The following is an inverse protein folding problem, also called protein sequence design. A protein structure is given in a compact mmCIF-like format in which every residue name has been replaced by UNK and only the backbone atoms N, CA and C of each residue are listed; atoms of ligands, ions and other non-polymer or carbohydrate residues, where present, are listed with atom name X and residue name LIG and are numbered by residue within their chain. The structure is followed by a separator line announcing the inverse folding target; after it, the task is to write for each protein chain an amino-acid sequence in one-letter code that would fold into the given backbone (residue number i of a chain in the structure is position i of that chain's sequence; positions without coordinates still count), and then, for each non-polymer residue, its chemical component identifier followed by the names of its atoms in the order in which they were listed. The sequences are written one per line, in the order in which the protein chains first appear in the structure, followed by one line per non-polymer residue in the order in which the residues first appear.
data_IF_137617536244
#
_entry.id   IF_137617536244
#
_cell.length_a   1.000
_cell.length_b   1.000
_cell.length_c   1.000
_cell.angle_alpha   90.00
_cell.angle_beta   90.00
_cell.angle_gamma   90.00
#
_symmetry.space_group_name_H-M   'P 1'
#
loop_
_entity.id
_entity.type
_entity.pdbx_description
1 polymer ?
#
# COMPACT_ATOMS: atom_id res chain seq x y z
N UNK A 1 -20.55 -4.52 11.55
CA UNK A 1 -20.46 -5.96 10.52
C UNK A 1 -19.40 -4.99 9.44
N UNK A 2 -18.32 -5.94 8.77
CA UNK A 2 -17.53 -5.15 8.09
C UNK A 2 -17.79 -5.65 7.06
N UNK A 3 -18.61 -4.59 6.30
CA UNK A 3 -18.52 -5.01 4.89
C UNK A 3 -17.46 -5.09 3.66
N UNK A 4 -16.49 -4.89 3.79
CA UNK A 4 -15.08 -5.32 3.32
C UNK A 4 -15.20 -6.63 3.41
N UNK A 5 -15.19 -6.92 4.98
CA UNK A 5 -15.00 -8.62 5.19
C UNK A 5 -16.03 -9.44 4.64
N UNK A 6 -17.09 -9.30 4.20
CA UNK A 6 -18.27 -10.23 3.48
C UNK A 6 -18.28 -9.76 2.06
N UNK A 7 -17.28 -8.51 1.16
CA UNK A 7 -17.12 -8.51 -0.36
C UNK A 7 -16.44 -9.82 -0.15
N UNK A 8 -15.12 -9.45 0.29
CA UNK A 8 -13.77 -10.44 0.41
C UNK A 8 -14.53 -12.41 0.74
N UNK A 9 -15.06 -12.31 1.88
CA UNK A 9 -15.90 -13.71 2.19
C UNK A 9 -16.27 -13.93 0.69
N UNK A 10 -17.15 -13.31 -0.16
CA UNK A 10 -17.54 -14.13 -1.09
C UNK A 10 -17.06 -13.93 -2.44
N UNK A 11 -16.00 -13.29 -2.32
CA UNK A 11 -14.78 -13.63 -3.52
C UNK A 11 -14.67 -14.83 -3.95
N UNK A 12 -13.92 -15.23 -2.33
CA UNK A 12 -12.97 -16.15 -2.07
C UNK A 12 -13.98 -17.29 -2.40
N UNK A 13 -15.28 -17.54 -1.77
CA UNK A 13 -15.99 -18.43 -2.09
C UNK A 13 -16.75 -18.87 -3.47
N UNK A 14 -16.47 -17.68 -4.53
CA UNK A 14 -16.76 -17.66 -5.85
C UNK A 14 -15.26 -18.73 -6.90
N UNK A 15 -13.98 -18.24 -6.06
CA UNK A 15 -13.23 -18.44 -6.39
C UNK A 15 -12.85 -20.33 -6.07
N UNK A 16 -14.16 -20.50 -5.17
CA UNK A 16 -13.31 -22.10 -4.94
C UNK A 16 -12.33 -22.75 -4.08
N UNK A 17 -11.85 -21.27 -3.71
CA UNK A 17 -10.39 -21.37 -2.14
C UNK A 17 -10.99 -21.95 -1.22
N UNK A 18 -11.03 -23.15 -0.56
CA UNK A 18 -11.37 -23.19 0.58
C UNK A 18 -10.43 -23.00 1.77
N UNK A 19 -11.20 -21.41 2.02
CA UNK A 19 -10.85 -20.74 3.60
C UNK A 19 -11.60 -21.16 4.67
N UNK A 20 -10.75 -21.59 5.48
CA UNK A 20 -11.41 -21.57 7.02
C UNK A 20 -11.57 -20.79 7.57
N UNK A 21 -12.92 -20.75 7.81
CA UNK A 21 -13.94 -19.80 8.96
C UNK A 21 -13.08 -19.18 10.10
N UNK A 22 -11.80 -19.29 10.13
CA UNK A 22 -11.07 -18.67 10.80
C UNK A 22 -10.59 -17.11 10.49
N UNK A 23 -11.39 -16.33 11.30
CA UNK A 23 -11.13 -14.65 11.15
C UNK A 23 -9.78 -13.98 10.98
N UNK A 24 -8.78 -14.83 11.60
CA UNK A 24 -7.05 -14.04 11.65
C UNK A 24 -6.61 -14.68 10.63
N UNK A 25 -7.24 -15.47 9.79
CA UNK A 25 -6.22 -15.79 8.22
C UNK A 25 -6.75 -14.40 7.41
N UNK A 26 -8.02 -14.34 7.65
CA UNK A 26 -8.51 -13.20 6.70
C UNK A 26 -8.03 -12.23 7.29
N UNK A 27 -8.12 -11.75 8.18
CA UNK A 27 -7.56 -10.25 8.47
C UNK A 27 -5.76 -10.77 7.87
N UNK A 28 -5.06 -11.09 8.16
CA UNK A 28 -3.91 -11.36 7.87
C UNK A 28 -3.79 -11.17 6.24
N UNK A 29 -4.60 -12.14 5.67
CA UNK A 29 -5.07 -12.07 4.03
C UNK A 29 -5.10 -10.54 3.70
N UNK A 30 -6.31 -10.32 4.04
CA UNK A 30 -6.63 -8.39 4.01
C UNK A 30 -5.29 -7.71 4.06
N UNK A 31 -4.51 -7.62 5.07
CA UNK A 31 -3.21 -7.26 5.26
C UNK A 31 -2.00 -6.78 4.16
N UNK A 32 -2.03 -8.23 3.63
CA UNK A 32 -1.16 -9.00 2.85
C UNK A 32 -2.00 -8.46 1.00
N UNK A 33 -3.07 -8.51 1.33
CA UNK A 33 -3.39 -8.27 -0.35
C UNK A 33 -3.85 -6.43 -0.47
N UNK A 34 -3.79 -5.46 0.73
CA UNK A 34 -4.09 -4.44 0.81
C UNK A 34 -2.30 -4.03 0.44
N UNK A 35 -1.47 -4.70 1.15
CA UNK A 35 -0.16 -4.13 0.97
C UNK A 35 0.32 -4.58 -0.58
N UNK A 36 0.08 -5.92 -1.45
CA UNK A 36 -0.30 -6.22 -2.76
C UNK A 36 -0.68 -4.97 -3.31
N UNK A 37 -1.90 -4.61 -2.98
CA UNK A 37 -2.16 -3.52 -4.28
C UNK A 37 -1.73 -2.33 -4.03
N UNK A 38 -1.15 -2.00 -3.00
CA UNK A 38 -1.24 -0.72 -2.93
C UNK A 38 0.67 -0.49 -3.67
N UNK A 39 1.30 -1.93 -3.36
CA UNK A 39 2.74 -1.81 -4.51
C UNK A 39 2.53 -2.41 -5.68
N UNK A 40 1.28 -2.71 -6.33
CA UNK A 40 1.18 -3.01 -7.73
C UNK A 40 1.69 -2.11 -8.93
N UNK A 41 1.42 -0.91 -8.39
CA UNK A 41 2.16 0.10 -9.34
C UNK A 41 2.97 0.33 -9.76
N UNK A 42 3.99 0.19 -8.39
CA UNK A 42 5.71 0.06 -8.02
C UNK A 42 6.44 -1.32 -8.48
N UNK A 43 5.77 -2.15 -8.01
CA UNK A 43 5.90 -3.94 -8.98
C UNK A 43 6.02 -3.97 -10.31
N UNK A 44 4.83 -3.21 -11.02
CA UNK A 44 4.64 -3.35 -12.23
C UNK A 44 6.01 -2.37 -12.85
N UNK A 45 6.45 -1.23 -12.48
CA UNK A 45 7.79 -0.51 -12.68
C UNK A 45 9.02 -1.23 -12.66
N UNK A 46 8.80 -2.21 -11.71
CA UNK A 46 10.06 -2.64 -11.52
C UNK A 46 10.08 -4.25 -12.66
N UNK A 47 8.97 -4.45 -12.96
CA UNK A 47 9.02 -5.70 -13.57
C UNK A 47 9.55 -5.32 -15.48
N UNK A 48 9.26 -4.13 -15.74
CA UNK A 48 9.36 -3.61 -16.69
C UNK A 48 10.77 -3.82 -17.25
N UNK A 49 11.51 -4.68 -18.49
CA UNK A 49 13.00 -4.74 -18.35
C UNK A 49 14.08 -3.64 -18.79
N UNK A 50 14.61 -3.94 -18.12
CA UNK A 50 16.07 -2.72 -17.80
C UNK A 50 17.13 -2.80 -16.77
N UNK A 51 18.35 -1.84 -17.09
CA UNK A 51 19.61 -1.91 -16.38
C UNK A 51 19.35 -1.89 -14.88
N UNK A 52 18.34 -0.62 -14.49
CA UNK A 52 17.98 -0.57 -13.37
C UNK A 52 17.74 -1.66 -12.33
N UNK A 53 16.96 -2.99 -13.21
CA UNK A 53 16.46 -4.08 -11.80
C UNK A 53 17.55 -4.72 -11.77
N UNK A 54 18.39 -4.96 -12.28
CA UNK A 54 19.32 -5.48 -11.99
C UNK A 54 20.58 -5.10 -10.64
N UNK A 55 20.44 -3.77 -10.47
CA UNK A 55 21.00 -3.19 -9.32
C UNK A 55 20.16 -3.24 -8.28
N UNK A 56 18.62 -3.00 -8.32
CA UNK A 56 17.87 -3.28 -7.59
C UNK A 56 17.83 -4.80 -6.67
N UNK A 57 18.33 -5.86 -7.38
CA UNK A 57 18.00 -7.22 -7.12
C UNK A 57 18.91 -7.35 -5.95
N UNK A 58 20.28 -7.10 -6.37
CA UNK A 58 21.45 -7.41 -6.00
C UNK A 58 21.40 -6.40 -4.16
N UNK A 59 21.22 -5.68 -3.92
CA UNK A 59 21.11 -4.58 -3.24
C UNK A 59 19.75 -5.30 -1.61
N UNK A 60 18.85 -5.54 -2.87
CA UNK A 60 17.51 -6.48 -2.04
C UNK A 60 18.49 -7.76 -1.09
N UNK A 61 18.65 -8.44 -2.41
CA UNK A 61 19.09 -9.43 -1.27
C UNK A 61 20.07 -9.69 -0.45
N UNK A 62 21.50 -8.62 -0.48
CA UNK A 62 22.07 -8.80 0.91
C UNK A 62 21.47 -7.90 1.63
N UNK A 63 20.31 -7.09 2.15
CA UNK A 63 19.69 -6.90 3.08
C UNK A 63 18.68 -7.95 4.03
N UNK A 64 18.56 -8.75 2.94
CA UNK A 64 17.41 -10.14 3.26
C UNK A 64 17.55 -11.00 4.63
N UNK A 65 19.50 -11.06 4.76
CA UNK A 65 19.72 -12.64 5.14
C UNK A 65 19.85 -12.19 6.86
N UNK A 66 19.47 -10.79 7.53
CA UNK A 66 19.57 -10.53 8.84
C UNK A 66 18.04 -10.26 9.78
N UNK A 67 17.24 -9.96 9.22
CA UNK A 67 16.16 -9.29 9.59
C UNK A 67 14.90 -10.26 9.88
N UNK A 68 14.12 -10.45 10.74
CA UNK A 68 13.08 -12.03 10.70
C UNK A 68 11.96 -11.69 9.86
N UNK A 69 11.70 -12.82 9.31
CA UNK A 69 11.90 -13.11 7.65
C UNK A 69 10.34 -12.11 7.06
N UNK A 70 9.73 -11.74 8.33
CA UNK A 70 8.32 -10.66 8.15
C UNK A 70 8.82 -9.42 8.34
N UNK A 71 9.43 -8.86 8.83
CA UNK A 71 9.88 -7.78 8.67
C UNK A 71 10.81 -7.24 7.73
N UNK A 72 11.55 -8.27 7.16
CA UNK A 72 12.67 -7.87 5.80
C UNK A 72 11.33 -8.13 4.51
N UNK A 73 10.61 -9.15 4.85
CA UNK A 73 10.11 -9.16 3.31
C UNK A 73 9.08 -7.45 3.43
N UNK A 74 8.52 -6.96 4.44
CA UNK A 74 7.96 -5.91 4.54
C UNK A 74 8.65 -4.34 4.51
N UNK A 75 10.55 -4.47 4.82
CA UNK A 75 10.82 -3.34 4.63
C UNK A 75 11.79 -3.43 3.24
N UNK A 76 11.89 -4.65 2.62
CA UNK A 76 12.51 -4.52 1.04
C UNK A 76 11.13 -4.26 0.29
N UNK A 77 10.22 -4.46 0.35
CA UNK A 77 8.95 -3.99 -0.44
C UNK A 77 8.50 -2.51 -0.03
N UNK A 78 8.79 -2.10 1.41
CA UNK A 78 8.51 -0.73 1.98
C UNK A 78 9.06 0.28 0.81
N UNK A 79 10.43 0.68 1.63
CA UNK A 79 11.29 1.03 0.79
C UNK A 79 11.12 1.76 -0.01
N UNK A 80 11.40 0.57 -1.32
CA UNK A 80 11.38 1.22 -2.59
C UNK A 80 10.08 1.72 -2.71
N UNK A 81 8.65 1.22 -2.33
CA UNK A 81 7.56 1.42 -2.64
C UNK A 81 7.02 2.93 -2.53
N UNK A 82 8.05 3.38 -1.31
CA UNK A 82 8.50 4.94 -0.78
C UNK A 82 8.90 5.58 -1.96
N UNK A 83 10.43 5.31 -2.35
CA UNK A 83 11.27 5.72 -3.15
C UNK A 83 10.42 5.81 -4.44
N UNK A 84 9.57 5.20 -5.24
CA UNK A 84 9.23 5.04 -6.16
C UNK A 84 7.81 6.08 -6.61
N UNK A 85 7.27 6.17 -5.16
CA UNK A 85 6.44 7.62 -5.14
C UNK A 85 7.08 8.99 -4.87
N UNK A 86 8.29 9.30 -4.71
CA UNK A 86 8.52 10.69 -4.98
C UNK A 86 9.56 10.38 -6.30
N UNK A 87 9.99 9.46 -7.19
CA UNK A 87 9.75 8.66 -8.27
C UNK A 87 9.05 9.62 -9.09
N UNK A 88 7.97 8.87 -8.80
CA UNK A 88 6.57 9.37 -9.81
C UNK A 88 6.37 11.17 -9.57
N UNK A 89 6.02 11.99 -8.81
CA UNK A 89 6.16 12.67 -8.17
C UNK A 89 6.78 13.73 -9.04
N UNK A 90 8.23 13.55 -9.18
CA UNK A 90 9.28 13.77 -10.08
C UNK A 90 8.65 13.71 -11.82
N UNK A 91 8.46 12.40 -11.76
CA UNK A 91 8.11 12.41 -13.39
C UNK A 91 6.72 12.93 -13.49
N UNK A 92 5.72 13.14 -12.59
CA UNK A 92 4.64 14.04 -13.15
C UNK A 92 4.49 15.32 -13.13
N UNK A 93 5.45 16.08 -12.01
CA UNK A 93 5.90 17.39 -12.52
C UNK A 93 6.73 17.76 -13.67
N UNK A 94 7.56 16.87 -14.39
CA UNK A 94 8.14 17.05 -16.17
C UNK A 94 6.73 16.60 -16.73
N UNK A 95 5.51 16.19 -16.91
CA UNK A 95 4.85 15.98 -18.06
C UNK A 95 3.43 16.08 -17.35
N UNK A 96 3.87 17.37 -16.40
CA UNK A 96 2.62 17.74 -15.85
C UNK A 96 1.60 19.01 -16.78
N UNK A 97 1.94 19.26 -18.03
CA UNK A 97 1.24 19.69 -19.10
C UNK A 97 0.63 19.16 -19.72
N UNK A 98 1.17 17.94 -19.97
CA UNK A 98 0.02 16.72 -20.97
C UNK A 98 -0.55 16.24 -19.98
N UNK A 99 -0.35 16.20 -18.73
CA UNK A 99 -1.74 15.27 -17.73
C UNK A 99 -2.93 16.04 -17.30
N UNK A 100 -3.96 15.49 -17.58
CA UNK A 100 -5.14 16.53 -16.69
C UNK A 100 -5.13 16.61 -15.34
N UNK A 101 -5.57 18.29 -15.05
CA UNK A 101 -5.42 18.76 -13.54
C UNK A 101 -6.35 17.58 -12.33
N UNK A 102 -7.22 16.95 -12.70
CA UNK A 102 -8.00 16.27 -11.93
C UNK A 102 -7.16 14.69 -11.82
N UNK A 103 -6.35 14.53 -12.47
CA UNK A 103 -5.38 13.62 -12.46
C UNK A 103 -4.49 13.44 -11.40
N UNK A 104 -3.73 14.63 -11.97
CA UNK A 104 -2.71 15.15 -10.96
C UNK A 104 -3.09 15.02 -9.72
N UNK A 105 -4.18 15.40 -9.24
CA UNK A 105 -5.12 15.80 -7.81
C UNK A 105 -5.28 14.29 -7.16
N UNK A 106 -5.71 13.60 -7.87
CA UNK A 106 -6.24 12.30 -7.88
C UNK A 106 -5.30 11.47 -6.87
N UNK A 107 -4.23 11.64 -8.06
CA UNK A 107 -2.91 10.72 -7.84
C UNK A 107 -2.30 10.95 -6.72
N UNK A 108 -1.80 12.55 -6.36
CA UNK A 108 -1.09 13.07 -5.12
C UNK A 108 -2.28 12.57 -3.98
N UNK A 109 -3.76 12.84 -3.82
CA UNK A 109 -3.79 12.45 -2.45
C UNK A 109 -3.72 11.11 -2.35
N UNK A 110 -3.42 10.41 -3.24
CA UNK A 110 -3.52 8.88 -3.61
C UNK A 110 -2.32 8.12 -3.07
N UNK A 111 -1.02 8.38 -3.41
CA UNK A 111 0.06 8.61 -2.95
C UNK A 111 0.42 9.22 -1.55
N UNK A 112 0.00 10.48 -1.29
CA UNK A 112 -0.25 10.63 0.06
C UNK A 112 -0.90 10.01 1.42
N UNK A 113 -1.99 8.93 0.88
CA UNK A 113 -2.79 8.56 1.56
C UNK A 113 -1.90 7.12 1.89
N UNK A 114 -1.66 6.49 0.61
CA UNK A 114 -0.97 5.18 0.90
C UNK A 114 0.93 5.32 1.64
N UNK A 115 1.40 6.79 1.38
CA UNK A 115 2.86 7.01 2.14
C UNK A 115 2.13 6.95 3.61
N UNK A 116 1.14 7.60 4.16
CA UNK A 116 0.80 8.25 5.60
C UNK A 116 0.40 6.20 6.18
N UNK A 117 -0.41 5.87 5.46
CA UNK A 117 -1.01 4.34 5.73
C UNK A 117 0.21 3.01 6.01
N UNK A 118 1.56 3.40 5.17
CA UNK A 118 2.55 2.74 5.43
C UNK A 118 3.55 3.36 6.32
N UNK A 119 3.48 4.70 6.70
CA UNK A 119 4.00 4.75 8.22
C UNK A 119 3.49 4.49 9.26
N UNK A 120 2.04 4.76 9.09
CA UNK A 120 1.63 4.64 10.16
C UNK A 120 1.49 3.02 10.76
N UNK A 121 0.82 1.57 9.53
CA UNK A 121 1.18 0.38 10.43
C UNK A 121 2.29 0.38 10.29
N UNK A 122 3.73 0.99 10.05
CA UNK A 122 4.78 0.32 10.07
C UNK A 122 5.15 0.87 11.50
N UNK A 123 4.77 1.87 12.17
CA UNK A 123 5.05 2.55 13.14
C UNK A 123 4.30 1.82 14.53
N UNK A 124 2.94 1.13 13.81
CA UNK A 124 2.15 0.70 14.80
C UNK A 124 1.94 -1.02 14.99
N UNK A 125 2.30 -1.75 13.92
CA UNK A 125 2.33 -3.36 13.94
C UNK A 125 3.91 -3.38 13.89
N UNK A 126 5.08 -3.09 12.87
CA UNK A 126 6.23 -3.29 12.78
C UNK A 126 7.31 -3.19 14.14
N UNK A 127 7.22 -2.05 14.74
CA UNK A 127 8.19 -1.63 16.07
C UNK A 127 7.55 -2.53 17.10
N UNK A 128 6.87 -3.24 17.53
CA UNK A 128 6.56 -4.13 18.50
C UNK A 128 7.65 -5.53 18.41
N UNK A 129 8.10 -5.57 17.21
CA UNK A 129 8.81 -6.88 16.96
C UNK A 129 10.23 -6.76 17.13
N UNK A 130 10.72 -5.41 17.23
CA UNK A 130 12.16 -5.13 16.81
C UNK A 130 12.79 -4.91 18.69
N UNK A 131 13.45 -5.59 19.10
CA UNK A 131 14.34 -5.39 19.76
C UNK A 131 14.84 -3.79 20.36
N UNK A 132 15.39 -3.04 19.50
CA UNK A 132 15.76 -1.85 19.31
C UNK A 132 14.67 -0.47 19.67
N UNK A 133 13.33 -1.08 19.58
CA UNK A 133 12.55 -0.15 19.33
C UNK A 133 10.99 -0.07 20.43
N UNK A 134 11.53 -1.32 20.91
CA UNK A 134 10.80 -1.66 22.63
C UNK A 134 10.08 -0.76 23.28
N UNK A 135 10.87 0.19 23.54
CA UNK A 135 10.66 1.36 24.29
C UNK A 135 9.82 2.41 23.76
N UNK A 136 9.27 2.17 22.44
CA UNK A 136 8.72 3.34 21.78
C UNK A 136 7.16 2.61 22.03
N UNK A 137 6.93 1.41 21.98
CA UNK A 137 5.79 0.32 21.81
C UNK A 137 5.44 0.39 23.00
N UNK A 138 6.61 0.23 23.81
CA UNK A 138 6.11 0.44 25.65
C UNK A 138 5.22 1.66 25.79
N UNK A 139 6.05 2.91 25.63
CA UNK A 139 5.54 3.95 25.82
C UNK A 139 3.83 4.52 24.84
N UNK A 140 4.19 4.21 23.64
CA UNK A 140 2.77 3.84 22.87
C UNK A 140 1.31 3.25 23.91
N UNK A 141 1.85 1.78 24.15
CA UNK A 141 0.42 1.01 24.90
C UNK A 141 0.24 1.91 26.17
N UNK A 142 0.91 2.69 26.87
CA UNK A 142 0.00 3.10 27.82
C UNK A 142 -0.52 4.48 27.54
N UNK A 143 -0.70 4.73 26.11
CA UNK A 143 -1.76 5.89 25.56
C UNK A 143 -2.77 4.85 25.15
N UNK A 144 -3.84 4.73 25.33
CA UNK A 144 -4.52 4.02 24.52
C UNK A 144 -5.86 4.41 24.26
N UNK A 145 -5.45 6.20 23.88
CA UNK A 145 -6.06 7.43 22.62
C UNK A 145 -5.12 7.02 21.59
N UNK A 146 -3.78 7.08 22.00
CA UNK A 146 -2.93 6.77 20.45
C UNK A 146 -2.93 5.77 19.90
N UNK A 147 -3.39 4.41 20.61
CA UNK A 147 -3.71 3.05 19.57
C UNK A 147 -4.74 2.91 19.03
N UNK A 148 -5.75 3.61 19.93
CA UNK A 148 -6.93 4.16 18.90
C UNK A 148 -7.01 4.83 17.75
N UNK A 149 -6.41 5.86 18.11
CA UNK A 149 -6.09 6.54 17.17
C UNK A 149 -5.43 6.42 15.75
N UNK A 150 -4.39 5.13 16.16
CA UNK A 150 -3.55 4.45 15.07
C UNK A 150 -4.31 3.92 14.37
N UNK A 151 -5.24 3.11 14.86
CA UNK A 151 -6.26 1.85 14.37
C UNK A 151 -7.17 2.47 13.74
N UNK A 152 -7.72 3.80 13.92
CA UNK A 152 -8.89 4.22 12.88
C UNK A 152 -8.02 5.10 12.27
N UNK A 153 -7.10 5.51 11.75
CA UNK A 153 -6.25 5.66 10.93
C UNK A 153 -6.10 5.24 10.05
N UNK A 154 -5.31 3.76 10.32
CA UNK A 154 -5.59 2.54 9.45
C UNK A 154 -6.93 2.49 8.80
N UNK A 155 -7.82 2.19 9.50
CA UNK A 155 -8.97 2.14 9.12
C UNK A 155 -9.41 3.17 7.88
N UNK A 156 -9.56 3.99 8.39
CA UNK A 156 -9.99 5.14 7.54
C UNK A 156 -9.59 5.65 6.28
N UNK A 157 -7.75 5.42 6.20
CA UNK A 157 -6.60 5.26 5.25
C UNK A 157 -7.48 4.03 4.39
N UNK A 158 -7.29 3.30 4.73
CA UNK A 158 -7.73 1.76 3.50
C UNK A 158 -8.96 1.97 3.30
N UNK A 159 -10.03 2.80 3.81
CA UNK A 159 -11.45 3.53 3.02
C UNK A 159 -10.56 4.64 1.88
N UNK A 160 -9.96 6.29 2.34
CA UNK A 160 -9.71 6.54 1.35
C UNK A 160 -8.88 6.05 0.07
N UNK A 161 -8.08 5.07 0.22
CA UNK A 161 -7.02 4.55 -0.93
C UNK A 161 -8.50 3.59 -1.60
N UNK A 162 -9.43 3.21 -1.07
CA UNK A 162 -10.49 2.82 -2.03
C UNK A 162 -10.87 3.53 -3.01
N UNK A 163 -11.37 4.54 -2.39
CA UNK A 163 -11.94 5.59 -3.10
C UNK A 163 -11.25 6.33 -3.85
N UNK A 164 -10.17 6.82 -3.38
CA UNK A 164 -9.24 7.05 -4.92
C UNK A 164 -8.60 6.38 -6.28
N UNK A 165 -8.96 4.80 -4.91
CA UNK A 165 -8.94 4.17 -6.71
C UNK A 165 -9.80 4.03 -7.54
N UNK A 166 -11.26 4.25 -7.00
CA UNK A 166 -12.24 4.39 -8.07
C UNK A 166 -12.60 5.69 -8.94
N UNK A 167 -11.92 6.87 -8.33
CA UNK A 167 -12.05 8.09 -8.66
C UNK A 167 -10.63 8.01 -9.88
N UNK A 168 -9.49 7.56 -9.62
CA UNK A 168 -8.54 7.35 -10.95
C UNK A 168 -9.62 6.31 -12.13
N UNK A 169 -10.24 5.21 -11.47
CA UNK A 169 -10.74 4.54 -12.21
C UNK A 169 -11.57 5.53 -13.39
N UNK A 170 -12.71 6.59 -12.89
CA UNK A 170 -13.92 6.92 -13.44
C UNK A 170 -12.87 8.68 -14.07
N UNK A 171 -12.08 8.98 -13.54
CA UNK A 171 -10.97 9.86 -14.35
C UNK A 171 -10.18 9.07 -16.21
N UNK A 172 -9.76 8.00 -15.95
CA UNK A 172 -9.35 6.83 -17.20
C UNK A 172 -11.10 6.90 -17.84
N UNK A 173 -11.93 6.11 -17.63
CA UNK A 173 -12.82 5.96 -18.30
C UNK A 173 -13.63 7.11 -19.05
N UNK A 174 -13.41 8.66 -18.25
CA UNK A 174 -14.28 9.44 -18.99
C UNK A 174 -12.91 10.22 -19.85
N UNK A 175 -11.99 9.62 -19.88
CA UNK A 175 -10.52 9.90 -20.80
C UNK A 175 -10.97 9.16 -22.38
N UNK A 176 -10.94 8.09 -21.65
CA UNK A 176 -11.56 6.66 -23.20
C UNK A 176 -12.75 7.60 -23.96
N UNK A 177 -13.97 7.67 -23.50
CA UNK A 177 -14.84 8.12 -23.65
C UNK A 177 -15.19 9.71 -24.74
N UNK A 178 -14.21 10.61 -24.08
CA UNK A 178 -13.77 12.11 -24.94
C UNK A 178 -12.80 11.30 -25.99
N UNK A 179 -11.93 10.74 -25.89
CA UNK A 179 -11.24 9.80 -27.33
C UNK A 179 -12.15 9.65 -28.27
N UNK A 180 -12.79 8.51 -28.10
CA UNK A 180 -14.00 7.87 -28.79
C UNK A 180 -14.76 8.59 -29.66
N UNK A 181 -15.34 10.31 -29.00
CA UNK A 181 -16.20 11.27 -29.60
C UNK A 181 -15.43 12.03 -30.73
N UNK A 182 -14.22 12.15 -30.61
CA UNK A 182 -13.28 13.18 -31.83
C UNK A 182 -13.02 11.74 -32.88
#
# INVERSE_FOLDING_TARGET
YNLQLQCILAVYKTAGIGITNDPRIIYELMYYTSDLFSLGPAIYLLLLPGPVRQFLARIVMDAFQKISSRNVVQTAYGIPGILSYFLAFFAMYGVRRLLSGSFIVIYTIMSLSNLITWFNAWMFLKLRHESLFMFYYEWLSKIPLLVNAHSFLISHLYFVQNIDLLLLTFDRFAVIISMMKN
#
